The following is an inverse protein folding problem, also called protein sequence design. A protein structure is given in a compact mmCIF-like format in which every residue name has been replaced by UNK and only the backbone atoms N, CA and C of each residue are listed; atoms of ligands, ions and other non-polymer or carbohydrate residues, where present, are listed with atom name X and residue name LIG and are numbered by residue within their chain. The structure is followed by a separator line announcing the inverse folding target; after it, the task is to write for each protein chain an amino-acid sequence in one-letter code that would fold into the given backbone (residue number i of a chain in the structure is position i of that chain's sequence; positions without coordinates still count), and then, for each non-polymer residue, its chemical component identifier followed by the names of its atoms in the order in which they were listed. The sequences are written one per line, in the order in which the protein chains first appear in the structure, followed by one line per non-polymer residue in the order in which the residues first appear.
data_IF_745261081705
#
_entry.id   IF_745261081705
#
_cell.length_a   1.000
_cell.length_b   1.000
_cell.length_c   1.000
_cell.angle_alpha   90.00
_cell.angle_beta   90.00
_cell.angle_gamma   90.00
#
_symmetry.space_group_name_H-M   'P 1'
#
loop_
_entity.id
_entity.type
_entity.pdbx_description
1 polymer ?
#
# COMPACT_ATOMS: atom_id res chain seq x y z
N UNK A 1 10.05 16.44 0.56
CA UNK A 1 9.30 15.35 1.01
C UNK A 1 9.71 15.70 2.33
N UNK A 2 8.84 15.35 3.43
CA UNK A 2 9.47 14.81 4.82
C UNK A 2 9.62 13.50 4.81
N UNK A 3 11.02 12.81 5.33
CA UNK A 3 10.74 11.38 5.31
C UNK A 3 9.67 11.00 6.75
N UNK A 4 8.99 10.36 6.60
CA UNK A 4 8.30 9.92 7.76
C UNK A 4 8.96 8.94 8.27
N UNK A 5 9.69 9.03 9.66
CA UNK A 5 10.20 8.31 10.50
C UNK A 5 9.53 6.71 10.64
N UNK A 6 9.76 5.47 10.40
CA UNK A 6 8.73 4.61 10.84
C UNK A 6 9.14 4.03 12.14
N UNK A 7 7.88 5.01 13.02
CA UNK A 7 7.94 4.38 14.76
C UNK A 7 8.16 2.60 14.70
N UNK A 8 8.64 2.08 14.97
CA UNK A 8 8.65 0.78 15.31
C UNK A 8 7.70 0.27 16.12
N UNK A 9 6.51 -0.56 15.72
CA UNK A 9 5.49 -1.38 16.36
C UNK A 9 6.43 -2.05 17.57
N UNK A 10 5.90 -1.52 18.68
CA UNK A 10 5.96 -1.71 20.40
C UNK A 10 6.29 -3.35 20.46
N UNK A 11 7.18 -4.43 21.12
CA UNK A 11 7.13 -5.83 21.45
C UNK A 11 5.81 -6.32 20.97
N UNK A 12 5.71 -7.51 20.12
CA UNK A 12 4.57 -8.17 20.51
C UNK A 12 5.08 -9.32 21.42
N UNK A 13 3.86 -9.86 22.22
CA UNK A 13 3.79 -10.24 23.40
C UNK A 13 4.15 -11.87 22.83
N UNK A 14 4.42 -12.45 21.74
CA UNK A 14 4.29 -13.62 21.19
C UNK A 14 5.30 -13.80 19.70
N UNK A 15 5.89 -12.25 19.81
CA UNK A 15 6.56 -12.24 18.55
C UNK A 15 8.13 -13.09 18.48
N UNK A 16 8.94 -13.17 17.67
CA UNK A 16 10.37 -13.14 17.35
C UNK A 16 11.18 -11.99 18.24
N UNK A 17 12.02 -12.46 19.33
CA UNK A 17 12.72 -11.66 19.92
C UNK A 17 13.40 -10.53 19.60
N UNK A 18 14.09 -10.90 18.52
CA UNK A 18 14.32 -9.66 17.16
C UNK A 18 13.40 -9.82 16.23
N UNK A 19 12.55 -8.33 15.78
CA UNK A 19 12.00 -8.93 14.36
C UNK A 19 13.22 -8.11 13.51
N UNK A 20 13.53 -8.89 12.15
CA UNK A 20 14.16 -8.07 11.36
C UNK A 20 13.70 -7.08 10.85
N UNK A 21 14.84 -5.84 10.49
CA UNK A 21 13.95 -4.40 9.81
C UNK A 21 13.02 -4.93 8.77
N UNK A 22 11.92 -3.81 9.20
CA UNK A 22 10.71 -3.83 8.34
C UNK A 22 10.91 -3.57 6.97
N UNK A 23 11.09 -4.79 6.08
CA UNK A 23 10.74 -4.79 4.84
C UNK A 23 11.65 -6.05 4.28
N UNK A 24 10.38 -6.86 3.24
CA UNK A 24 11.22 -8.13 2.33
C UNK A 24 12.20 -7.49 1.39
N UNK A 25 13.13 -8.13 0.99
CA UNK A 25 13.91 -7.23 0.12
C UNK A 25 13.10 -7.64 -1.22
N UNK A 26 12.92 -6.17 -1.69
CA UNK A 26 11.43 -6.47 -3.09
C UNK A 26 12.81 -7.22 -3.99
N UNK A 27 12.20 -7.77 -5.11
CA UNK A 27 12.57 -8.38 -5.78
C UNK A 27 13.15 -7.82 -7.28
N UNK A 28 14.76 -7.83 -7.43
CA UNK A 28 15.10 -6.85 -8.42
C UNK A 28 14.07 -6.55 -9.70
N UNK A 29 13.31 -7.54 -10.22
CA UNK A 29 12.57 -7.54 -11.60
C UNK A 29 11.18 -6.76 -10.89
N UNK A 30 10.59 -6.60 -9.66
CA UNK A 30 9.62 -6.09 -9.26
C UNK A 30 9.76 -4.63 -8.71
N UNK A 31 11.22 -4.30 -8.82
CA UNK A 31 11.80 -3.57 -8.61
C UNK A 31 11.57 -2.15 -10.15
N UNK A 32 12.32 -3.05 -10.61
CA UNK A 32 12.55 -2.29 -12.18
C UNK A 32 11.12 -2.51 -13.03
N UNK A 33 10.05 -2.88 -12.55
CA UNK A 33 8.56 -2.77 -12.91
C UNK A 33 7.77 -1.57 -12.67
N UNK A 34 7.82 -1.37 -11.49
CA UNK A 34 7.49 -0.56 -10.77
C UNK A 34 8.11 1.22 -11.17
N UNK A 35 9.42 1.07 -11.48
CA UNK A 35 10.28 1.87 -11.80
C UNK A 35 9.58 2.41 -13.07
N UNK A 36 9.74 1.51 -14.16
CA UNK A 36 9.10 1.62 -15.03
C UNK A 36 7.23 1.93 -15.10
N UNK A 37 6.77 1.83 -14.31
CA UNK A 37 5.52 2.14 -14.27
C UNK A 37 5.26 3.99 -13.44
N UNK A 38 6.47 4.21 -12.99
CA UNK A 38 6.35 5.53 -11.91
C UNK A 38 5.91 6.33 -12.94
N UNK A 39 6.45 6.38 -14.17
CA UNK A 39 6.10 7.63 -15.20
C UNK A 39 4.84 7.27 -15.64
N UNK A 40 3.97 6.36 -15.91
CA UNK A 40 2.74 6.44 -16.50
C UNK A 40 1.46 6.61 -14.94
N UNK A 41 1.85 8.06 -14.88
CA UNK A 41 0.67 8.77 -14.00
C UNK A 41 -0.54 8.87 -15.18
N UNK A 42 -1.35 8.11 -15.21
CA UNK A 42 -2.67 8.71 -15.79
C UNK A 42 -3.22 9.47 -14.17
N UNK A 43 -3.90 10.72 -15.02
CA UNK A 43 -4.09 11.89 -13.49
C UNK A 43 -6.18 10.85 -13.06
N UNK A 44 -5.86 10.24 -12.42
CA UNK A 44 -6.60 9.63 -11.56
C UNK A 44 -6.92 10.11 -9.80
N UNK A 45 -7.58 10.35 -9.78
CA UNK A 45 -7.73 10.97 -8.23
C UNK A 45 -7.70 10.18 -7.18
N UNK A 46 -6.58 9.48 -5.93
CA UNK A 46 -6.38 9.05 -5.09
C UNK A 46 -7.68 8.43 -4.67
N UNK A 47 -8.43 7.47 -5.07
CA UNK A 47 -9.58 6.87 -4.02
C UNK A 47 -10.52 7.75 -5.00
N UNK A 48 -11.08 8.39 -5.63
CA UNK A 48 -12.09 9.18 -6.30
C UNK A 48 -12.45 8.82 -8.19
N UNK A 49 -11.81 7.08 -8.38
CA UNK A 49 -12.12 6.99 -9.48
C UNK A 49 -13.86 6.67 -9.46
N UNK A 50 -14.55 6.85 -10.67
CA UNK A 50 -16.04 6.98 -11.04
C UNK A 50 -16.26 5.53 -10.27
N UNK A 51 -15.30 4.44 -11.25
CA UNK A 51 -15.59 2.67 -11.29
C UNK A 51 -15.06 2.39 -9.33
N UNK A 52 -14.78 2.83 -8.83
CA UNK A 52 -14.01 2.60 -7.31
C UNK A 52 -15.69 3.08 -6.64
N UNK A 53 -16.28 4.41 -6.90
CA UNK A 53 -17.21 4.95 -5.85
C UNK A 53 -18.44 4.40 -6.54
N UNK A 54 -18.90 3.56 -7.57
CA UNK A 54 -19.71 2.91 -8.15
C UNK A 54 -19.80 1.34 -7.74
N UNK A 55 -18.66 1.38 -7.36
CA UNK A 55 -18.50 -0.46 -6.82
C UNK A 55 -18.27 -0.34 -5.39
N UNK A 56 -18.48 0.79 -4.50
CA UNK A 56 -18.34 1.01 -3.46
C UNK A 56 -20.06 1.09 -2.66
N UNK A 57 -20.66 2.01 -3.48
CA UNK A 57 -22.44 2.07 -3.67
C UNK A 57 -22.81 1.05 -3.65
N UNK A 58 -22.51 0.21 -4.86
CA UNK A 58 -22.78 -1.00 -4.96
C UNK A 58 -22.72 -2.15 -4.10
N UNK A 59 -21.87 -2.50 -3.54
CA UNK A 59 -21.35 -3.05 -1.86
C UNK A 59 -22.37 -2.55 -1.09
N UNK A 60 -22.49 -1.34 -0.70
CA UNK A 60 -23.28 -1.25 0.73
C UNK A 60 -24.89 -1.25 0.29
N UNK A 61 -25.06 -0.94 -0.91
CA UNK A 61 -26.69 -1.78 -2.09
C UNK A 61 -26.95 -2.97 -1.59
N UNK A 62 -25.98 -4.25 -1.54
CA UNK A 62 -25.95 -5.75 -1.37
C UNK A 62 -26.28 -6.09 -0.14
N UNK A 63 -25.67 -4.90 0.81
CA UNK A 63 -26.08 -5.31 2.47
C UNK A 63 -26.74 -4.27 3.39
N UNK A 64 -27.56 -3.96 2.50
CA UNK A 64 -29.08 -3.32 2.94
C UNK A 64 -29.64 -4.35 4.06
#
# INVERSE_FOLDING_TARGET
MRRTEREGYGPVRYGPSALPEDGLPVLPELSAALAGAAGRIRDRPIGGCPELLDAAGGYWLRRG
#
